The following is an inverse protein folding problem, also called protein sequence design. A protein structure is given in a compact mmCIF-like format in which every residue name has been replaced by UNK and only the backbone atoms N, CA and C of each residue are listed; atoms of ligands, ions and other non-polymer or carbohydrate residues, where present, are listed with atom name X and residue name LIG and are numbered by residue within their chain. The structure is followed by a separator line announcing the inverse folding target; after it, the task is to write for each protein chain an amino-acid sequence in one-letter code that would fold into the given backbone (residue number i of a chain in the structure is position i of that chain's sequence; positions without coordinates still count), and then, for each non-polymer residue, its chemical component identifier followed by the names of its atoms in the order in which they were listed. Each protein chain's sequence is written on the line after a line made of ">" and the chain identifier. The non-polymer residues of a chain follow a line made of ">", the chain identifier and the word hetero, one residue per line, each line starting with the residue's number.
data_IF_759932589272
#
_entry.id   IF_759932589272
#
_cell.length_a   1.000
_cell.length_b   1.000
_cell.length_c   1.000
_cell.angle_alpha   90.00
_cell.angle_beta   90.00
_cell.angle_gamma   90.00
#
_symmetry.space_group_name_H-M   'P 1'
#
loop_
_entity.id
_entity.type
_entity.pdbx_description
1 polymer ?
#
# COMPACT_ATOMS: atom_id res chain seq x y z
N UNK A 1 63.51 4.88 8.04
CA UNK A 1 62.30 6.09 7.14
C UNK A 1 60.92 5.51 7.59
N UNK A 2 60.04 5.59 8.61
CA UNK A 2 59.04 5.34 8.23
C UNK A 2 57.91 5.97 8.24
N UNK A 3 56.88 5.70 7.17
CA UNK A 3 55.73 6.76 6.68
C UNK A 3 54.64 6.02 7.38
N UNK A 4 54.62 6.05 8.39
CA UNK A 4 52.86 5.61 9.32
C UNK A 4 51.68 6.64 8.40
N UNK A 5 51.49 5.52 7.44
CA UNK A 5 49.92 6.08 7.19
C UNK A 5 48.39 6.00 8.18
N UNK A 6 48.38 7.08 8.23
CA UNK A 6 46.95 7.49 9.30
C UNK A 6 45.66 7.18 8.52
N UNK A 7 45.14 5.77 8.92
CA UNK A 7 43.92 5.77 7.87
C UNK A 7 43.14 6.04 8.65
N UNK A 8 41.86 6.94 8.15
CA UNK A 8 41.13 7.92 8.59
C UNK A 8 39.97 6.58 8.79
N UNK A 9 39.49 6.07 9.55
CA UNK A 9 38.36 5.55 9.92
C UNK A 9 37.33 6.48 9.45
N UNK A 10 36.27 6.56 8.20
CA UNK A 10 35.40 7.42 8.08
C UNK A 10 34.09 6.94 8.89
N UNK A 11 33.41 6.81 9.64
CA UNK A 11 32.02 6.29 10.42
C UNK A 11 31.25 6.68 9.67
N UNK A 12 31.23 5.48 8.81
CA UNK A 12 29.78 5.20 7.69
C UNK A 12 28.29 4.99 8.61
N UNK A 13 28.23 5.24 9.74
CA UNK A 13 26.73 4.87 10.52
C UNK A 13 26.18 5.87 10.75
N UNK A 14 26.04 6.91 9.95
CA UNK A 14 25.19 8.40 9.99
C UNK A 14 24.48 8.95 8.90
N UNK A 15 25.04 8.47 8.22
CA UNK A 15 24.09 8.58 6.75
C UNK A 15 23.25 7.67 5.91
N UNK A 16 22.85 6.76 6.72
CA UNK A 16 22.15 5.86 5.77
C UNK A 16 20.68 5.76 6.53
N UNK A 17 20.30 6.32 7.40
CA UNK A 17 18.89 6.23 7.61
C UNK A 17 17.98 7.33 7.37
N UNK A 18 18.74 8.70 7.30
CA UNK A 18 17.97 10.08 6.71
C UNK A 18 17.73 9.64 4.86
N UNK A 19 18.54 9.10 4.27
CA UNK A 19 18.41 8.74 3.46
C UNK A 19 17.23 7.41 2.60
N UNK A 20 17.34 6.49 3.38
CA UNK A 20 16.44 5.36 3.12
C UNK A 20 15.55 6.01 3.51
N UNK A 21 14.87 6.79 4.45
CA UNK A 21 13.47 7.05 5.04
C UNK A 21 13.31 8.19 3.62
N UNK A 22 14.06 9.34 3.23
CA UNK A 22 13.28 9.74 2.23
C UNK A 22 13.27 8.95 0.56
N UNK A 23 14.06 7.84 0.81
CA UNK A 23 14.21 6.84 -0.65
C UNK A 23 12.16 6.23 -0.52
N UNK A 24 12.21 5.89 0.83
CA UNK A 24 11.18 5.29 1.15
C UNK A 24 9.20 6.14 0.59
N UNK A 25 9.95 7.51 0.99
CA UNK A 25 8.51 8.33 0.75
C UNK A 25 8.73 8.90 -0.43
N UNK A 26 9.58 8.98 -1.04
CA UNK A 26 9.86 8.71 -2.69
C UNK A 26 9.22 7.85 -3.41
N UNK A 27 9.44 6.70 -2.83
CA UNK A 27 8.67 5.71 -3.87
C UNK A 27 7.24 5.70 -2.91
N UNK A 28 6.92 5.92 -2.18
CA UNK A 28 5.08 6.04 -1.48
C UNK A 28 4.71 7.56 -2.84
N UNK A 29 4.88 8.40 -3.28
CA UNK A 29 4.65 9.42 -4.04
C UNK A 29 4.86 8.81 -5.49
N UNK A 30 5.71 7.79 -5.60
CA UNK A 30 5.45 7.33 -6.98
C UNK A 30 4.01 6.43 -7.58
N UNK A 31 3.98 5.27 -5.97
CA UNK A 31 2.83 4.46 -5.94
C UNK A 31 1.59 5.10 -5.80
N UNK A 32 1.48 6.26 -5.06
CA UNK A 32 0.33 7.38 -4.89
C UNK A 32 -0.39 7.66 -6.32
N UNK A 33 0.81 8.15 -7.14
CA UNK A 33 0.72 8.73 -8.97
C UNK A 33 -0.09 7.87 -9.13
N UNK A 34 0.66 6.52 -9.28
CA UNK A 34 0.22 5.85 -9.98
C UNK A 34 -1.05 4.83 -9.84
N UNK A 35 -1.71 4.68 -8.39
CA UNK A 35 -2.72 4.57 -8.28
C UNK A 35 -3.64 5.52 -8.44
N UNK A 36 -3.53 7.02 -8.62
CA UNK A 36 -4.52 7.29 -8.78
C UNK A 36 -4.76 7.60 -10.50
N UNK A 37 -3.77 6.94 -11.06
CA UNK A 37 -3.83 6.99 -12.76
C UNK A 37 -5.02 6.07 -13.32
N UNK A 38 -4.89 4.54 -12.13
CA UNK A 38 -5.79 3.51 -11.94
C UNK A 38 -6.57 4.38 -12.17
N UNK A 39 -7.43 4.96 -11.30
CA UNK A 39 -8.57 5.37 -10.56
C UNK A 39 -9.06 5.04 -9.30
N UNK A 40 -7.65 4.71 -8.44
CA UNK A 40 -7.77 4.52 -7.24
C UNK A 40 -7.55 5.71 -6.43
N UNK A 41 -8.24 6.22 -5.84
CA UNK A 41 -7.50 7.75 -4.95
C UNK A 41 -7.82 7.60 -3.72
N UNK A 42 -7.25 8.43 -3.27
CA UNK A 42 -7.58 8.78 -1.38
C UNK A 42 -8.25 8.71 -1.11
N UNK A 43 -9.08 7.97 0.20
CA UNK A 43 -10.33 7.87 0.83
C UNK A 43 -10.56 9.56 1.39
N UNK A 44 -11.73 9.95 0.93
CA UNK A 44 -12.02 10.75 1.23
C UNK A 44 -12.02 12.43 -0.17
N UNK A 45 -11.23 12.03 -1.41
CA UNK A 45 -11.70 12.88 -2.38
C UNK A 45 -12.64 12.86 -2.99
N UNK A 46 -12.91 14.18 -3.44
CA UNK A 46 -14.17 15.15 -3.77
C UNK A 46 -14.37 14.18 -5.07
N UNK A 47 -15.22 13.93 -6.01
CA UNK A 47 -15.39 13.24 -6.86
C UNK A 47 -15.45 14.48 -8.56
N UNK A 48 -15.17 15.96 -8.10
CA UNK A 48 -14.63 16.81 -8.71
C UNK A 48 -13.45 17.01 -9.61
N UNK A 49 -12.74 16.08 -8.39
CA UNK A 49 -11.09 15.79 -8.50
C UNK A 49 -10.84 14.80 -9.10
N UNK A 50 -11.65 13.86 -9.33
CA UNK A 50 -11.03 12.25 -9.65
C UNK A 50 -11.57 12.44 -11.62
N UNK A 51 -10.04 13.24 -11.82
CA UNK A 51 -10.01 12.69 -13.64
C UNK A 51 -10.65 11.91 -14.20
N UNK A 52 -10.33 10.44 -13.61
CA UNK A 52 -11.12 8.73 -13.84
C UNK A 52 -11.81 8.70 -13.29
N UNK A 53 -12.50 7.87 -13.66
CA UNK A 53 -14.11 6.75 -13.09
C UNK A 53 -13.55 6.40 -11.95
N UNK A 54 -13.66 6.18 -10.29
CA UNK A 54 -12.78 5.73 -9.68
C UNK A 54 -13.46 4.28 -9.71
N UNK A 55 -12.26 3.30 -9.64
CA UNK A 55 -12.54 2.25 -8.81
C UNK A 55 -12.17 1.48 -7.75
N UNK A 56 -11.83 2.21 -7.34
CA UNK A 56 -11.44 2.51 -5.68
C UNK A 56 -10.98 3.33 -5.04
N UNK A 57 -9.65 2.69 -4.05
CA UNK A 57 -9.73 4.19 -3.09
C UNK A 57 -8.41 3.17 -2.53
N UNK A 58 -7.20 4.13 -1.57
CA UNK A 58 -6.36 3.99 -0.58
C UNK A 58 -6.67 4.75 0.47
N UNK A 59 -6.06 4.60 1.41
CA UNK A 59 -5.68 5.08 2.45
C UNK A 59 -4.37 4.89 3.64
N UNK A 60 -3.84 5.63 4.06
CA UNK A 60 -2.50 6.16 4.69
C UNK A 60 -2.96 5.65 5.69
N UNK A 61 -1.91 4.39 6.50
CA UNK A 61 -2.33 4.55 7.97
C UNK A 61 -0.70 4.93 8.62
N UNK A 62 -1.01 6.08 9.14
CA UNK A 62 0.11 6.19 10.05
C UNK A 62 0.60 5.69 11.48
N UNK A 63 1.64 5.46 11.84
CA UNK A 63 1.87 5.18 12.89
C UNK A 63 2.17 6.19 13.66
N UNK A 64 1.20 6.94 14.10
CA UNK A 64 1.03 7.55 15.24
C UNK A 64 0.69 7.29 16.89
N UNK A 65 0.74 6.95 17.66
CA UNK A 65 0.73 6.50 19.44
C UNK A 65 -0.50 6.16 19.44
N UNK A 66 -1.46 6.55 18.57
CA UNK A 66 -2.84 5.69 19.12
C UNK A 66 -3.27 4.59 18.11
N UNK A 67 -2.25 4.49 16.92
CA UNK A 67 -2.33 3.21 15.75
C UNK A 67 -1.66 2.02 15.95
N UNK A 68 -2.45 0.64 16.20
CA UNK A 68 -2.17 -0.40 16.26
C UNK A 68 -0.26 -0.87 15.29
N UNK A 69 0.27 -1.22 15.94
CA UNK A 69 1.57 -1.21 15.75
C UNK A 69 2.06 -2.60 14.56
N UNK A 70 2.57 -2.42 13.80
CA UNK A 70 2.78 -3.35 12.47
C UNK A 70 1.90 -3.64 11.34
N UNK A 71 1.26 -2.70 11.58
CA UNK A 71 -0.25 -2.72 10.13
C UNK A 71 0.94 -1.98 9.03
N UNK A 72 0.43 -2.51 7.83
CA UNK A 72 1.10 -2.18 6.84
C UNK A 72 0.58 -0.59 6.14
N UNK A 73 1.43 -0.05 5.80
CA UNK A 73 1.99 1.60 5.63
C UNK A 73 0.25 2.10 5.03
N UNK A 74 -0.16 1.36 3.37
CA UNK A 74 -1.47 1.63 2.57
C UNK A 74 -2.04 0.55 2.91
N UNK A 75 -3.74 0.67 2.97
CA UNK A 75 -4.71 -0.51 2.64
C UNK A 75 -5.25 0.21 1.47
N UNK A 76 -5.54 -0.28 0.54
CA UNK A 76 -6.59 0.33 -0.77
C UNK A 76 -7.38 -1.35 -0.87
N UNK A 77 -8.56 -0.38 -1.62
CA UNK A 77 -9.56 -1.41 -2.07
C UNK A 77 -9.55 -1.11 -3.86
N UNK A 78 -9.82 -1.84 -4.65
CA UNK A 78 -9.58 -1.96 -6.17
C UNK A 78 -10.88 -3.00 -6.58
N UNK A 79 -11.14 -2.76 -6.87
CA UNK A 79 -12.57 -3.71 -7.81
C UNK A 79 -13.59 -4.64 -6.94
N UNK A 80 -13.70 -4.26 -5.55
CA UNK A 80 -14.05 -4.86 -4.38
C UNK A 80 -13.02 -5.38 -3.86
N UNK A 81 -11.44 -5.69 -4.24
CA UNK A 81 -10.78 -6.62 -3.49
C UNK A 81 -9.87 -5.78 -3.07
N UNK A 82 -9.43 -5.77 -1.46
CA UNK A 82 -8.45 -5.68 -0.75
C UNK A 82 -7.19 -6.02 -0.75
N UNK A 83 -6.65 -5.04 -0.48
CA UNK A 83 -4.92 -5.01 -0.91
C UNK A 83 -4.14 -4.28 0.80
N UNK A 84 -3.25 -4.53 1.16
CA UNK A 84 -2.43 -3.99 2.38
C UNK A 84 -1.02 -4.54 2.04
N UNK A 85 -0.66 -2.70 2.12
CA UNK A 85 0.81 -2.66 1.25
C UNK A 85 1.96 -2.09 2.28
N UNK A 86 3.04 -3.04 2.40
CA UNK A 86 3.86 -2.10 3.78
C UNK A 86 5.09 -2.17 2.00
N UNK A 87 5.85 -0.87 2.50
CA UNK A 87 6.64 0.04 1.79
C UNK A 87 7.97 -0.09 2.77
N UNK A 88 8.70 -0.53 1.57
CA UNK A 88 10.36 -0.67 1.98
C UNK A 88 11.09 0.10 0.96
N UNK A 89 12.16 0.66 1.69
CA UNK A 89 13.58 1.23 0.92
C UNK A 89 13.94 0.25 0.36
N UNK A 90 15.04 0.57 -0.87
CA UNK A 90 15.77 -0.39 -1.30
C UNK A 90 16.34 -1.83 -0.80
N UNK A 91 17.18 -0.83 0.88
CA UNK A 91 17.90 -1.25 1.77
C UNK A 91 17.40 -1.38 2.94
N UNK A 92 16.07 -1.34 2.61
CA UNK A 92 14.67 -1.87 4.24
C UNK A 92 15.13 -3.24 4.60
N UNK A 93 14.65 -3.32 5.91
CA UNK A 93 13.95 -4.72 6.39
C UNK A 93 12.79 -4.50 6.61
N UNK A 94 11.56 -5.29 6.90
CA UNK A 94 10.38 -5.66 7.29
C UNK A 94 11.13 -6.19 8.45
N UNK A 95 10.64 -5.89 9.60
CA UNK A 95 10.26 -6.02 11.19
C UNK A 95 9.80 -7.29 10.67
N UNK A 96 10.13 -8.40 12.21
CA UNK A 96 8.70 -9.60 12.36
C UNK A 96 7.57 -9.34 12.44
N UNK A 97 7.46 -8.02 13.20
CA UNK A 97 5.51 -8.20 13.49
C UNK A 97 5.33 -7.41 11.74
N UNK A 98 5.71 -6.75 11.32
CA UNK A 98 5.33 -6.61 9.75
C UNK A 98 5.55 -7.91 9.16
N UNK A 99 6.25 -8.53 8.72
CA UNK A 99 6.28 -9.97 8.13
C UNK A 99 4.43 -10.94 8.80
N UNK A 100 4.57 -11.05 9.84
CA UNK A 100 3.38 -11.42 10.48
C UNK A 100 2.15 -10.84 10.00
N UNK A 101 1.90 -9.69 10.36
CA UNK A 101 0.79 -8.80 9.48
C UNK A 101 0.34 -9.13 8.40
N UNK A 102 1.11 -8.96 7.73
CA UNK A 102 1.04 -9.53 6.20
C UNK A 102 0.84 -10.90 5.92
N UNK A 103 1.59 -11.85 6.41
CA UNK A 103 0.82 -13.52 6.75
C UNK A 103 -0.46 -13.49 7.25
N UNK A 104 -1.06 -12.75 8.32
CA UNK A 104 -2.12 -12.76 8.71
C UNK A 104 -3.47 -11.75 7.81
N UNK A 105 -3.12 -11.22 7.14
CA UNK A 105 -3.76 -10.35 6.09
C UNK A 105 -4.20 -11.82 4.92
N UNK A 106 -2.65 -12.22 4.37
CA UNK A 106 -2.96 -13.30 3.42
C UNK A 106 -3.61 -14.36 3.91
N UNK A 107 -3.17 -15.27 5.02
CA UNK A 107 -4.51 -16.15 5.72
C UNK A 107 -6.01 -15.64 5.51
N UNK A 108 -6.19 -14.41 5.71
CA UNK A 108 -7.72 -14.07 5.70
C UNK A 108 -8.17 -13.58 4.33
N UNK A 109 -7.37 -14.40 3.38
CA UNK A 109 -8.03 -14.31 1.67
C UNK A 109 -7.88 -12.66 1.39
N UNK A 110 -7.30 -11.91 1.89
CA UNK A 110 -6.61 -10.63 1.58
C UNK A 110 -5.22 -10.55 0.80
N UNK A 111 -5.02 -9.60 0.38
CA UNK A 111 -3.57 -9.64 -0.20
C UNK A 111 -2.89 -8.62 -0.06
N UNK A 112 -1.78 -9.00 0.76
CA UNK A 112 -1.02 -8.26 2.01
C UNK A 112 0.79 -8.35 1.16
N UNK A 113 1.00 -7.41 0.53
CA UNK A 113 2.73 -7.05 -0.11
C UNK A 113 3.72 -6.57 1.01
N UNK A 114 4.94 -6.99 0.89
CA UNK A 114 6.04 -5.70 1.32
C UNK A 114 6.17 -5.74 0.00
N UNK A 115 6.39 -4.37 -0.74
CA UNK A 115 6.78 -3.69 -1.61
C UNK A 115 7.96 -3.02 -1.86
N UNK A 116 8.91 -3.31 -2.18
CA UNK A 116 10.50 -2.51 -2.71
C UNK A 116 10.18 -2.15 -3.80
N UNK A 117 11.32 -0.80 -4.48
CA UNK A 117 11.29 -0.28 -5.60
C UNK A 117 11.31 -0.91 -6.57
N UNK A 118 11.77 -2.13 -6.65
CA UNK A 118 12.53 -2.91 -7.52
C UNK A 118 11.54 -4.06 -8.13
N UNK A 119 10.57 -4.56 -7.01
CA UNK A 119 9.11 -5.00 -7.33
C UNK A 119 8.22 -4.27 -7.99
N UNK A 120 8.33 -3.01 -8.26
CA UNK A 120 6.74 -2.21 -8.53
C UNK A 120 6.49 -2.54 -9.94
N UNK A 121 7.16 -3.24 -10.84
CA UNK A 121 6.20 -3.94 -11.58
C UNK A 121 5.85 -5.01 -12.30
N UNK A 122 5.83 -6.01 -10.83
CA UNK A 122 4.66 -6.93 -10.62
C UNK A 122 3.90 -7.09 -9.93
N UNK A 123 3.77 -5.33 -9.09
CA UNK A 123 3.03 -4.56 -8.12
C UNK A 123 1.85 -4.33 -9.22
N UNK A 124 2.39 -3.89 -10.41
CA UNK A 124 1.36 -3.23 -11.26
C UNK A 124 0.65 -4.33 -12.00
N UNK A 125 1.36 -5.50 -12.49
CA UNK A 125 1.03 -6.55 -13.12
C UNK A 125 0.11 -7.28 -12.29
N UNK A 126 0.08 -7.08 -10.74
CA UNK A 126 -0.70 -7.41 -9.60
C UNK A 126 -2.06 -6.85 -9.85
N UNK A 127 -1.63 -5.43 -9.97
CA UNK A 127 -3.27 -4.43 -9.28
C UNK A 127 -3.90 -4.86 -11.06
N UNK A 128 -3.22 -4.46 -11.83
CA UNK A 128 -4.19 -5.07 -13.04
C UNK A 128 -4.43 -6.32 -12.99
N UNK A 129 -4.14 -7.18 -12.73
CA UNK A 129 -4.93 -8.84 -12.69
C UNK A 129 -6.37 -8.35 -11.54
N UNK A 130 -5.97 -7.27 -10.23
CA UNK A 130 -7.36 -6.70 -9.76
C UNK A 130 -7.97 -6.39 -10.09
N UNK A 131 -8.21 -5.14 -10.78
CA UNK A 131 -8.97 -4.41 -11.58
C UNK A 131 -9.51 -5.19 -13.07
N UNK A 132 -8.85 -6.18 -13.52
CA UNK A 132 -9.88 -7.14 -14.59
C UNK A 132 -10.75 -7.86 -14.16
N UNK A 133 -10.25 -8.14 -12.88
CA UNK A 133 -11.11 -9.68 -12.45
C UNK A 133 -12.47 -9.54 -12.22
N UNK A 134 -13.03 -9.83 -12.74
CA UNK A 134 -14.66 -9.79 -12.71
C UNK A 134 -15.34 -10.51 -11.93
N UNK A 135 -14.99 -11.06 -10.98
CA UNK A 135 -16.01 -12.54 -10.07
C UNK A 135 -16.66 -11.34 -8.91
N UNK A 136 -15.99 -10.32 -8.77
CA UNK A 136 -16.68 -9.77 -7.85
C UNK A 136 -18.31 -9.20 -7.84
N UNK A 137 -18.67 -8.95 -9.57
CA UNK A 137 -19.87 -7.71 -10.19
C UNK A 137 -21.30 -9.04 -9.87
N UNK A 138 -20.87 -10.02 -10.02
CA UNK A 138 -22.07 -10.98 -9.44
C UNK A 138 -22.67 -11.22 -8.39
N UNK A 139 -21.52 -10.83 -7.10
CA UNK A 139 -21.85 -11.23 -5.58
C UNK A 139 -22.62 -9.83 -5.34
N UNK A 140 -21.68 -8.92 -5.59
CA UNK A 140 -22.03 -7.49 -5.17
C UNK A 140 -23.48 -6.98 -5.94
N UNK A 141 -23.98 -7.30 -7.22
CA UNK A 141 -25.35 -7.56 -7.76
C UNK A 141 -25.97 -8.00 -6.95
N UNK A 142 -25.83 -9.76 -6.55
CA UNK A 142 -26.37 -10.30 -5.72
C UNK A 142 -27.04 -9.51 -4.58
N UNK A 143 -25.96 -8.95 -3.68
CA UNK A 143 -25.95 -8.37 -2.33
C UNK A 143 -27.14 -7.25 -2.52
N UNK A 144 -26.82 -6.49 -3.66
CA UNK A 144 -27.79 -5.03 -3.53
C UNK A 144 -29.23 -5.38 -4.42
N UNK A 145 -29.48 -6.74 -4.59
CA UNK A 145 -30.76 -7.01 -4.49
C UNK A 145 -31.35 -7.69 -3.37
N UNK A 146 -30.59 -8.57 -2.93
CA UNK A 146 -31.18 -8.81 -1.46
C UNK A 146 -31.34 -7.98 -0.56
N UNK A 147 -30.36 -6.22 -0.45
CA UNK A 147 -30.66 -5.54 0.24
C UNK A 147 -31.93 -4.80 0.21
N UNK A 148 -32.52 -4.33 -1.01
CA UNK A 148 -33.34 -4.28 -1.44
C UNK A 148 -34.86 -4.84 -0.16
N UNK A 149 -34.82 -6.06 0.21
CA UNK A 149 -36.00 -6.32 1.14
C UNK A 149 -35.98 -6.30 2.48
N UNK A 150 -34.89 -5.85 2.80
CA UNK A 150 -34.84 -5.83 4.06
C UNK A 150 -34.36 -4.79 4.69
N UNK A 151 -34.70 -4.22 5.72
CA UNK A 151 -34.67 -2.88 6.19
C UNK A 151 -32.76 -2.24 6.94
N UNK A 152 -32.21 -2.90 6.54
CA UNK A 152 -30.63 -2.27 6.01
C UNK A 152 -29.90 -1.35 5.51
N UNK A 153 -30.05 -0.57 5.84
CA UNK A 153 -29.66 0.50 4.95
C UNK A 153 -28.44 0.19 4.83
N UNK A 154 -27.42 -0.16 3.72
CA UNK A 154 -26.43 0.34 2.57
C UNK A 154 -26.42 1.43 2.18
N UNK A 155 -25.83 2.49 2.81
CA UNK A 155 -25.79 4.13 2.35
C UNK A 155 -25.40 4.22 0.84
N UNK A 156 -25.73 4.22 -0.27
CA UNK A 156 -25.55 4.42 -1.22
C UNK A 156 -25.04 5.63 -1.78
N UNK A 157 -23.96 6.28 -1.53
CA UNK A 157 -23.21 7.48 -1.85
C UNK A 157 -23.22 7.64 -3.57
#
# INVERSE_FOLDING_TARGET
>A
MDMTVCGEFIHLSNYCWGDAMAEEKLFEKRLERYLEKQGIYPFGRAADRMPVPPIGYYEKRWGGGFSKSGLPDLHLVANAISLDVELKAPTGRPSPLQKFMVSQINNAGSIGVILYPDGFEDFKNLLEGVIQCNTHIPVLNALKNAHSSTKCAIFSG
#
